data_IF_914936876939
#
_entry.id   IF_914936876939
#
_cell.length_a   1.000
_cell.length_b   1.000
_cell.length_c   1.000
_cell.angle_alpha   90.00
_cell.angle_beta   90.00
_cell.angle_gamma   90.00
#
_symmetry.space_group_name_H-M   'P 1'
#
loop_
_entity.id
_entity.type
_entity.pdbx_description
1 polymer ?
#
# COMPACT_ATOMS: atom_id res chain seq x y z
N UNK A 1 -10.14 13.85 -11.59
CA UNK A 1 -10.19 13.17 -12.84
C UNK A 1 -11.62 11.78 -12.71
N UNK A 2 -12.35 11.89 -13.46
CA UNK A 2 -14.07 11.15 -13.84
C UNK A 2 -13.43 9.92 -14.28
N UNK A 3 -13.62 8.77 -13.65
CA UNK A 3 -13.53 7.47 -14.59
C UNK A 3 -15.09 6.45 -14.06
N UNK A 4 -15.15 6.11 -15.23
CA UNK A 4 -16.59 5.35 -14.90
C UNK A 4 -16.97 4.03 -14.62
N UNK A 5 -16.13 4.18 -13.00
CA UNK A 5 -16.43 2.91 -12.30
C UNK A 5 -16.60 3.62 -11.17
N UNK A 6 -17.48 4.51 -11.10
CA UNK A 6 -18.30 5.10 -10.05
C UNK A 6 -18.23 4.96 -8.61
N UNK A 7 -16.75 5.69 -8.60
CA UNK A 7 -16.09 5.92 -7.28
C UNK A 7 -16.06 7.08 -7.37
N UNK A 8 -16.10 8.08 -6.40
CA UNK A 8 -16.33 9.24 -6.14
C UNK A 8 -14.88 8.94 -4.52
N UNK A 9 -13.67 9.47 -4.51
CA UNK A 9 -12.58 10.23 -3.68
C UNK A 9 -13.02 11.32 -2.55
N UNK A 10 -13.23 11.08 -1.40
CA UNK A 10 -12.76 12.30 -0.61
C UNK A 10 -11.61 12.63 -0.10
N UNK A 11 -11.38 14.03 -1.30
CA UNK A 11 -9.75 14.42 -1.09
C UNK A 11 -10.13 15.04 0.44
N UNK A 12 -10.64 15.97 0.34
CA UNK A 12 -11.11 17.07 1.75
C UNK A 12 -10.97 16.31 3.10
N UNK A 13 -11.35 14.70 3.37
CA UNK A 13 -10.91 14.11 4.23
C UNK A 13 -9.72 13.22 4.49
N UNK A 14 -8.16 13.71 3.18
CA UNK A 14 -7.00 12.89 3.18
C UNK A 14 -6.37 13.56 4.42
N UNK A 15 -6.18 12.67 5.29
CA UNK A 15 -4.97 12.45 6.61
C UNK A 15 -3.80 12.24 6.27
N UNK A 16 -2.79 12.78 6.80
CA UNK A 16 -1.52 12.16 6.57
C UNK A 16 -0.78 11.78 8.38
N UNK A 17 -0.34 10.61 8.58
CA UNK A 17 0.06 10.70 10.01
C UNK A 17 1.39 9.80 9.87
N UNK A 18 2.38 9.93 10.59
CA UNK A 18 3.36 10.00 10.61
C UNK A 18 3.07 8.39 11.18
N UNK A 19 4.00 7.46 10.59
CA UNK A 19 4.33 5.91 11.37
C UNK A 19 5.39 5.72 11.86
N UNK A 20 5.85 5.69 12.75
CA UNK A 20 7.41 5.06 13.10
C UNK A 20 7.26 3.31 12.79
N UNK A 21 7.63 2.89 11.86
CA UNK A 21 8.41 1.97 11.98
C UNK A 21 9.73 1.50 12.38
N UNK A 22 10.82 0.93 13.31
CA UNK A 22 11.61 0.62 13.78
C UNK A 22 13.33 1.11 12.39
N UNK A 23 12.75 1.53 11.46
CA UNK A 23 13.34 2.26 10.60
C UNK A 23 14.54 3.56 10.99
N UNK A 24 15.52 3.70 10.80
CA UNK A 24 16.32 4.74 10.49
C UNK A 24 15.41 6.12 10.15
N UNK A 25 14.43 5.90 8.84
CA UNK A 25 13.34 6.76 8.09
C UNK A 25 12.13 6.56 8.49
N UNK A 26 11.29 7.40 9.32
CA UNK A 26 9.66 7.07 9.29
C UNK A 26 8.94 7.24 8.40
N UNK A 27 7.59 6.26 8.21
CA UNK A 27 6.94 6.09 6.95
C UNK A 27 5.62 7.50 7.32
N UNK A 28 4.84 7.67 6.28
CA UNK A 28 3.64 7.97 6.47
C UNK A 28 2.28 7.19 5.50
N UNK A 29 1.34 7.16 7.04
CA UNK A 29 0.03 6.28 6.77
C UNK A 29 -0.92 7.91 6.26
N UNK A 30 -1.28 7.29 4.91
CA UNK A 30 -2.70 7.90 4.49
C UNK A 30 -3.99 7.57 5.19
N UNK A 31 -4.51 8.34 5.27
CA UNK A 31 -6.17 7.79 5.55
C UNK A 31 -7.11 8.68 4.34
N UNK A 32 -8.51 8.10 3.89
CA UNK A 32 -9.36 8.97 3.49
C UNK A 32 -10.98 7.90 3.25
N UNK A 33 -11.23 8.24 2.28
CA UNK A 33 -12.64 7.13 1.68
C UNK A 33 -12.83 7.63 0.75
N UNK A 34 -13.35 5.85 -0.02
CA UNK A 34 -14.04 6.01 -1.40
C UNK A 34 -15.40 5.87 -1.40
N UNK A 35 -16.46 6.66 -2.13
CA UNK A 35 -17.62 6.34 -2.21
C UNK A 35 -18.16 5.72 -3.09
N UNK A 36 -19.01 4.43 -3.02
CA UNK A 36 -20.24 3.80 -4.18
C UNK A 36 -21.06 4.00 -4.08
N UNK A 37 -21.96 5.33 -4.56
CA UNK A 37 -22.85 5.54 -4.50
C UNK A 37 -23.00 6.27 -3.02
N UNK A 38 -23.71 5.58 -1.99
CA UNK A 38 -24.26 5.40 -0.48
C UNK A 38 -23.28 4.70 0.34
N UNK A 39 -22.54 3.76 -0.35
CA UNK A 39 -21.29 3.02 0.51
C UNK A 39 -20.15 3.87 0.52
N UNK A 40 -19.61 3.85 1.62
CA UNK A 40 -18.61 4.25 1.97
C UNK A 40 -17.02 3.31 2.49
N UNK A 41 -16.38 3.27 1.63
CA UNK A 41 -14.85 2.46 1.48
C UNK A 41 -13.71 3.46 2.38
N UNK A 42 -13.48 2.79 3.47
CA UNK A 42 -12.55 3.33 3.70
C UNK A 42 -11.35 3.06 3.28
N UNK A 43 -10.17 3.48 2.89
CA UNK A 43 -8.60 3.69 2.10
C UNK A 43 -7.79 4.17 3.26
N UNK A 44 -6.77 3.40 3.13
CA UNK A 44 -5.39 3.73 3.51
C UNK A 44 -4.48 3.25 3.11
N UNK A 45 -3.14 4.00 2.88
CA UNK A 45 -2.16 4.03 1.89
C UNK A 45 -0.60 4.59 2.86
N UNK A 46 -0.08 3.76 3.21
CA UNK A 46 1.24 3.40 3.51
C UNK A 46 2.58 3.84 2.99
N UNK A 47 3.45 4.52 3.34
CA UNK A 47 4.64 5.55 2.24
C UNK A 47 5.22 5.14 3.84
N UNK A 48 5.96 3.90 2.93
CA UNK A 48 7.93 4.00 3.64
C UNK A 48 8.64 4.45 3.00
N UNK A 49 9.62 5.20 3.71
CA UNK A 49 11.05 5.70 3.33
C UNK A 49 11.95 4.59 3.81
N UNK A 50 13.15 4.48 2.96
CA UNK A 50 14.54 3.60 3.50
C UNK A 50 14.88 2.79 2.64
N UNK A 51 14.26 2.04 1.89
CA UNK A 51 14.59 1.05 1.15
C UNK A 51 14.59 1.80 -0.22
N UNK A 52 15.57 1.57 -1.15
CA UNK A 52 15.75 1.42 -2.44
C UNK A 52 15.78 0.10 -2.73
N UNK A 53 14.91 0.33 -3.92
CA UNK A 53 13.95 -0.72 -4.78
C UNK A 53 15.15 -1.42 -5.26
N UNK A 54 15.26 -2.86 -5.39
CA UNK A 54 16.73 -3.90 -5.51
C UNK A 54 16.45 -3.68 -7.04
N UNK A 55 15.41 -2.99 -7.92
CA UNK A 55 15.22 -3.24 -9.40
C UNK A 55 13.78 -2.25 -8.98
N UNK A 56 14.22 -0.96 -9.29
CA UNK A 56 13.15 -0.21 -9.62
C UNK A 56 12.30 -0.63 -10.95
N UNK A 57 13.21 -1.29 -11.68
CA UNK A 57 11.87 -1.32 -13.01
C UNK A 57 11.06 -2.42 -13.43
N UNK A 58 10.62 -2.92 -12.29
CA UNK A 58 10.14 -4.29 -12.48
C UNK A 58 8.45 -3.72 -11.92
N UNK A 59 7.65 -4.17 -12.99
CA UNK A 59 6.10 -3.57 -13.14
C UNK A 59 5.73 -4.97 -13.64
N UNK A 60 4.14 -4.94 -13.07
CA UNK A 60 3.33 -6.10 -13.52
C UNK A 60 1.78 -5.38 -13.88
N UNK A 61 1.31 -6.40 -14.72
CA UNK A 61 -0.53 -5.92 -15.06
C UNK A 61 -0.76 -6.28 -13.85
N UNK A 62 -1.60 -5.24 -12.80
CA UNK A 62 -2.53 -5.45 -11.76
C UNK A 62 -3.93 -5.97 -12.42
N UNK A 63 -4.64 -7.01 -11.89
CA UNK A 63 -5.92 -7.38 -12.53
C UNK A 63 -6.98 -6.43 -12.20
N UNK A 64 -7.68 -6.11 -12.99
CA UNK A 64 -8.77 -5.07 -13.21
C UNK A 64 -10.04 -5.72 -12.74
N UNK A 65 -10.82 -5.44 -12.06
CA UNK A 65 -12.25 -6.00 -11.70
C UNK A 65 -13.43 -5.61 -12.52
N UNK A 66 -13.14 -4.74 -13.75
CA UNK A 66 -14.13 -4.15 -14.58
C UNK A 66 -13.18 -4.19 -15.93
N UNK A 67 -14.03 -3.91 -17.15
CA UNK A 67 -13.38 -4.03 -18.28
C UNK A 67 -12.02 -2.60 -18.82
N UNK A 68 -11.73 -2.42 -17.57
CA UNK A 68 -10.62 -1.23 -17.81
C UNK A 68 -9.22 -1.92 -18.56
N UNK A 69 -8.45 -1.36 -19.44
CA UNK A 69 -7.31 -1.75 -19.11
C UNK A 69 -6.40 -2.17 -17.84
N UNK A 70 -5.80 -3.10 -18.01
CA UNK A 70 -5.08 -3.56 -16.92
C UNK A 70 -3.94 -1.99 -16.57
N UNK A 71 -3.76 -1.59 -15.42
CA UNK A 71 -2.91 -0.60 -14.89
C UNK A 71 -1.71 -1.24 -14.59
N UNK A 72 -0.06 -0.59 -15.00
CA UNK A 72 1.35 -1.31 -14.76
C UNK A 72 1.32 -0.31 -13.50
N UNK A 73 1.89 -1.57 -12.55
CA UNK A 73 2.41 -0.95 -11.12
C UNK A 73 3.22 -1.23 -10.82
N UNK A 74 4.35 -0.37 -10.65
CA UNK A 74 5.79 -0.87 -10.00
C UNK A 74 5.85 -2.13 -8.77
N UNK A 75 6.37 -3.13 -8.79
CA UNK A 75 6.33 -4.16 -7.62
C UNK A 75 7.83 -4.37 -7.47
N UNK A 76 7.69 -4.78 -6.08
CA UNK A 76 8.82 -5.72 -5.85
C UNK A 76 9.14 -7.22 -6.38
N UNK A 77 9.83 -7.68 -6.55
CA UNK A 77 9.90 -9.13 -6.74
C UNK A 77 9.28 -10.01 -5.94
N UNK A 78 8.74 -11.07 -6.24
CA UNK A 78 7.65 -12.04 -5.21
C UNK A 78 8.62 -12.34 -4.15
N UNK A 79 9.91 -13.06 -4.50
CA UNK A 79 11.20 -13.35 -3.48
C UNK A 79 11.40 -12.70 -2.60
N UNK A 80 11.61 -11.14 -2.59
CA UNK A 80 11.34 -9.93 -1.66
C UNK A 80 10.65 -10.09 -0.81
N UNK A 81 9.60 -10.06 -1.31
CA UNK A 81 7.84 -9.85 -0.73
C UNK A 81 8.50 -10.50 0.45
N UNK A 82 8.39 -12.57 -0.06
CA UNK A 82 8.25 -13.47 0.63
C UNK A 82 9.44 -13.26 1.62
N UNK A 83 10.76 -12.55 1.56
CA UNK A 83 11.68 -12.62 2.43
C UNK A 83 11.48 -10.90 3.55
N UNK A 84 10.83 -10.61 3.31
CA UNK A 84 10.70 -9.59 4.56
C UNK A 84 9.28 -9.96 4.92
N UNK A 85 8.24 -10.45 4.55
CA UNK A 85 7.43 -11.19 5.41
C UNK A 85 7.75 -12.32 6.16
N UNK A 86 8.66 -13.15 6.17
CA UNK A 86 9.31 -14.02 6.79
C UNK A 86 10.43 -13.54 7.89
N UNK A 87 10.49 -12.27 7.58
CA UNK A 87 11.56 -11.35 8.80
C UNK A 87 10.25 -11.02 9.61
N UNK A 88 9.49 -11.01 9.12
CA UNK A 88 8.42 -9.74 10.01
C UNK A 88 7.68 -11.20 11.04
N UNK A 89 7.33 -12.71 10.69
CA UNK A 89 6.81 -13.38 11.09
C UNK A 89 7.74 -13.82 12.49
N UNK A 90 9.46 -14.04 11.86
CA UNK A 90 10.67 -14.02 12.81
C UNK A 90 10.41 -13.67 13.84
N UNK A 91 10.79 -12.24 13.96
CA UNK A 91 10.43 -11.15 14.83
C UNK A 91 9.37 -11.03 15.75
N UNK A 92 8.07 -11.03 15.06
CA UNK A 92 7.10 -11.37 16.04
C UNK A 92 6.87 -12.67 16.83
N UNK A 93 7.60 -13.57 16.63
CA UNK A 93 7.23 -14.76 16.95
C UNK A 93 8.44 -14.90 18.30
N UNK A 94 9.72 -14.43 17.83
CA UNK A 94 10.66 -14.17 19.16
C UNK A 94 10.48 -12.90 19.76
N UNK A 95 9.62 -11.86 19.96
CA UNK A 95 9.43 -11.27 20.68
C UNK A 95 7.95 -11.71 21.62
N UNK A 96 7.60 -12.98 21.67
CA UNK A 96 6.28 -13.62 22.29
C UNK A 96 7.10 -14.76 23.02
N UNK A 97 8.30 -15.06 23.23
CA UNK A 97 9.13 -15.73 24.02
C UNK A 97 9.67 -14.73 24.79
N UNK A 98 9.90 -13.93 25.27
CA UNK A 98 10.30 -13.14 26.36
C UNK A 98 9.76 -12.32 27.51
#
# INVERSE_FOLDING_TARGET
>A
MESDDGLAFDIDALTATVIQEEMEYGGVRLKTAAYLERTRIPITIDIGFGEAMADATQRLDYPTLLDFPAPQVRSYPPATVIAEKFQAMVALGASTDA
#
